data_IF_492314084496
#
_entry.id   IF_492314084496
#
_cell.length_a   1.000
_cell.length_b   1.000
_cell.length_c   1.000
_cell.angle_alpha   90.00
_cell.angle_beta   90.00
_cell.angle_gamma   90.00
#
_symmetry.space_group_name_H-M   'P 1'
#
loop_
_entity.id
_entity.type
_entity.pdbx_description
1 polymer ?
#
# COMPACT_ATOMS: atom_id res chain seq x y z
N UNK A 1 14.42 -9.19 -2.22
CA UNK A 1 14.52 -10.77 -2.43
C UNK A 1 12.85 -11.01 -3.35
N UNK A 2 13.05 -11.61 -4.21
CA UNK A 2 12.01 -12.52 -5.07
C UNK A 2 11.18 -13.49 -4.13
N UNK A 3 10.25 -12.92 -3.81
CA UNK A 3 9.12 -13.40 -2.55
C UNK A 3 7.88 -14.08 -3.65
N UNK A 4 7.42 -15.18 -4.20
CA UNK A 4 7.11 -15.49 -4.65
C UNK A 4 5.48 -15.77 -4.88
N UNK A 5 4.93 -14.67 -4.53
CA UNK A 5 3.46 -13.94 -3.84
C UNK A 5 2.85 -13.85 -4.74
N UNK A 6 1.83 -14.59 -5.24
CA UNK A 6 0.66 -15.01 -6.09
C UNK A 6 0.29 -13.66 -5.60
N UNK A 7 0.19 -12.70 -6.63
CA UNK A 7 -0.71 -11.10 -6.78
C UNK A 7 -1.54 -11.36 -7.89
N UNK A 8 -2.48 -10.87 -7.65
CA UNK A 8 -3.42 -10.69 -9.48
C UNK A 8 -2.35 -9.39 -10.24
N UNK A 9 -2.22 -10.09 -11.45
CA UNK A 9 -1.34 -8.90 -11.99
C UNK A 9 -2.52 -7.47 -12.55
N UNK A 10 -3.78 -7.99 -13.21
CA UNK A 10 -4.87 -7.17 -13.00
C UNK A 10 -4.93 -5.76 -12.31
N UNK A 11 -5.18 -6.62 -10.95
CA UNK A 11 -4.81 -5.39 -10.00
C UNK A 11 -3.66 -4.59 -9.65
N UNK A 12 -2.46 -5.08 -9.94
CA UNK A 12 -1.40 -4.98 -9.75
C UNK A 12 -1.20 -3.96 -11.04
N UNK A 13 -1.52 -4.13 -12.21
CA UNK A 13 -1.61 -2.97 -13.73
C UNK A 13 -2.25 -1.91 -13.02
N UNK A 14 -3.34 -2.07 -12.60
CA UNK A 14 -4.64 -0.91 -12.44
C UNK A 14 -4.17 0.25 -11.41
N UNK A 15 -3.05 -0.68 -9.83
CA UNK A 15 -2.39 0.25 -9.17
C UNK A 15 -1.23 0.68 -9.69
N UNK A 16 -0.58 0.28 -10.45
CA UNK A 16 0.38 0.54 -11.27
C UNK A 16 0.13 2.08 -12.30
N UNK A 17 -1.03 1.87 -12.88
CA UNK A 17 -1.66 3.24 -13.70
C UNK A 17 -2.15 4.09 -12.60
N UNK A 18 -2.59 3.72 -11.50
CA UNK A 18 -3.31 5.05 -10.76
C UNK A 18 -1.97 5.51 -9.87
N UNK A 19 -0.94 4.98 -9.60
CA UNK A 19 0.29 4.96 -8.91
C UNK A 19 0.88 6.14 -9.58
N UNK A 20 1.21 6.13 -10.90
CA UNK A 20 2.22 6.46 -11.82
C UNK A 20 4.07 6.09 -11.84
N UNK A 21 3.78 4.52 -10.83
CA UNK A 21 5.38 4.50 -10.29
C UNK A 21 5.69 3.62 -11.48
N UNK A 22 6.83 3.31 -11.70
CA UNK A 22 7.62 3.06 -13.06
C UNK A 22 7.78 0.97 -13.08
N UNK A 23 7.73 0.56 -11.99
CA UNK A 23 7.50 -0.92 -11.80
C UNK A 23 6.24 -1.31 -10.71
N UNK A 24 6.52 -2.87 -10.63
CA UNK A 24 5.39 -3.09 -10.56
C UNK A 24 5.75 -3.50 -9.09
N UNK A 25 7.35 -3.79 -8.71
CA UNK A 25 7.64 -3.71 -7.45
C UNK A 25 7.54 -2.33 -6.49
N UNK A 26 7.93 -1.52 -6.81
CA UNK A 26 7.81 -0.17 -6.56
C UNK A 26 6.03 0.22 -6.02
N UNK A 27 5.19 -0.23 -6.89
CA UNK A 27 3.70 -0.05 -6.67
C UNK A 27 3.76 -1.15 -5.30
N UNK A 28 3.65 -2.01 -5.59
CA UNK A 28 3.54 -3.02 -4.45
C UNK A 28 4.45 -2.72 -3.21
N UNK A 29 5.62 -2.18 -3.07
CA UNK A 29 6.07 -1.58 -1.66
C UNK A 29 5.31 -0.47 -1.06
N UNK A 30 5.07 0.49 -2.42
CA UNK A 30 4.49 1.74 -1.94
C UNK A 30 2.77 1.62 -1.28
N UNK A 31 1.90 0.55 -2.05
CA UNK A 31 0.35 0.35 -1.79
C UNK A 31 1.02 -0.21 -0.28
N UNK A 32 1.59 -1.57 0.35
CA UNK A 32 1.73 -1.60 1.31
C UNK A 32 2.33 -0.99 2.19
N UNK A 33 3.18 0.10 2.43
CA UNK A 33 3.98 0.69 3.27
C UNK A 33 2.64 1.64 3.44
N UNK A 34 1.94 2.29 2.61
CA UNK A 34 0.44 3.12 2.78
C UNK A 34 -0.59 2.76 3.61
N UNK A 35 -0.69 1.26 3.34
CA UNK A 35 -1.48 0.06 3.77
C UNK A 35 -1.58 0.30 5.17
N UNK A 36 -0.48 -0.05 6.07
CA UNK A 36 0.32 -0.12 7.40
C UNK A 36 0.20 1.63 7.85
N UNK A 37 1.05 2.61 7.10
CA UNK A 37 0.42 3.60 7.63
C UNK A 37 -0.86 4.13 7.86
N UNK A 38 -1.63 3.89 7.42
CA UNK A 38 -3.60 3.74 7.12
C UNK A 38 -3.69 3.48 8.64
N UNK A 39 -3.35 2.38 8.12
CA UNK A 39 -3.35 1.66 10.27
C UNK A 39 -3.15 1.87 11.36
N UNK A 40 -1.53 1.84 11.29
CA UNK A 40 -1.06 2.87 12.49
C UNK A 40 -1.97 4.55 12.47
N UNK A 41 -1.95 5.18 11.58
CA UNK A 41 -2.85 6.19 11.50
C UNK A 41 -4.28 6.29 11.78
N UNK A 42 -4.96 5.37 11.99
CA UNK A 42 -6.32 4.87 12.67
C UNK A 42 -6.28 4.91 14.17
N UNK A 43 -5.55 3.89 14.56
CA UNK A 43 -5.38 3.43 15.58
C UNK A 43 -4.64 4.87 16.64
N UNK A 44 -4.13 5.99 15.87
CA UNK A 44 -3.29 7.04 16.50
C UNK A 44 -4.53 8.40 16.44
N UNK A 45 -5.18 8.32 15.13
CA UNK A 45 -6.42 9.53 15.63
C UNK A 45 -7.69 9.33 16.24
N UNK A 46 -7.93 7.98 16.49
CA UNK A 46 -9.04 8.14 17.61
C UNK A 46 -8.69 8.34 19.54
N UNK A 47 -7.32 8.51 19.09
CA UNK A 47 -6.49 9.06 20.90
C UNK A 47 -6.54 10.50 21.08
N UNK A 48 -6.50 11.05 19.59
CA UNK A 48 -6.02 12.78 19.32
C UNK A 48 -7.96 13.78 19.81
N UNK A 49 -8.94 12.50 19.06
CA UNK A 49 -10.29 13.27 18.74
C UNK A 49 -10.78 13.39 20.66
N UNK A 50 -10.56 12.81 21.42
CA UNK A 50 -10.76 12.55 22.78
C UNK A 50 -9.96 13.93 23.89
N UNK A 51 -9.74 14.86 23.24
CA UNK A 51 -9.99 16.10 24.03
C UNK A 51 -9.74 17.15 23.27
#
# INVERSE_FOLDING_TARGET
MATNLAIDDKLLEEALSLSGLKTKKDTVNYVLKEFVNRRKQKVFKVHILIF
#
